data_IF_908136519904
#
_entry.id   IF_908136519904
#
_cell.length_a   1.000
_cell.length_b   1.000
_cell.length_c   1.000
_cell.angle_alpha   90.00
_cell.angle_beta   90.00
_cell.angle_gamma   90.00
#
_symmetry.space_group_name_H-M   'P 1'
#
loop_
_entity.id
_entity.type
_entity.pdbx_description
1 polymer ?
#
# COMPACT_ATOMS: atom_id res chain seq x y z
N UNK A 1 -21.13 0.97 27.50
CA UNK A 1 -19.25 1.29 27.51
C UNK A 1 -19.10 0.50 26.46
N UNK A 2 -18.65 0.73 24.91
CA UNK A 2 -18.52 -0.53 24.33
C UNK A 2 -16.93 -0.33 23.96
N UNK A 3 -16.75 -1.45 24.83
CA UNK A 3 -15.25 -2.55 24.29
C UNK A 3 -15.57 -3.57 23.38
N UNK A 4 -15.35 -3.20 21.77
CA UNK A 4 -14.83 -3.64 20.73
C UNK A 4 -13.24 -4.05 20.82
N UNK A 5 -13.19 -5.42 20.77
CA UNK A 5 -11.84 -6.40 20.63
C UNK A 5 -10.61 -5.63 19.73
N UNK A 6 -9.57 -5.12 20.28
CA UNK A 6 -8.53 -5.19 19.29
C UNK A 6 -7.72 -6.39 19.80
N UNK A 7 -8.25 -7.90 19.51
CA UNK A 7 -7.86 -9.05 20.10
C UNK A 7 -6.30 -9.03 18.85
N UNK A 8 -5.38 -9.26 19.71
CA UNK A 8 -4.10 -9.54 18.62
C UNK A 8 -3.66 -8.99 18.02
N UNK A 9 -3.06 -8.22 18.51
CA UNK A 9 -2.06 -7.04 18.66
C UNK A 9 -0.98 -7.06 19.67
N UNK A 10 -0.12 -7.48 20.13
CA UNK A 10 1.14 -7.17 20.55
C UNK A 10 2.47 -6.52 19.62
N UNK A 11 2.58 -5.25 20.23
CA UNK A 11 3.77 -4.19 19.99
C UNK A 11 4.95 -4.77 21.16
N UNK A 12 6.44 -4.81 20.73
CA UNK A 12 7.32 -4.75 21.54
C UNK A 12 7.18 -3.65 21.80
N UNK A 13 7.02 -3.04 23.21
CA UNK A 13 7.26 -1.98 24.39
C UNK A 13 9.03 -1.22 23.78
N UNK A 14 10.31 -2.01 23.64
CA UNK A 14 11.36 -1.86 23.70
C UNK A 14 11.74 -1.54 22.48
N UNK A 15 11.38 -2.50 21.24
CA UNK A 15 11.82 -2.79 19.75
C UNK A 15 10.82 -2.12 18.58
N UNK A 16 9.43 -2.05 19.52
CA UNK A 16 8.71 -1.90 18.50
C UNK A 16 7.99 -2.55 17.38
N UNK A 17 8.36 -3.75 17.28
CA UNK A 17 7.94 -5.07 16.45
C UNK A 17 7.13 -5.07 16.80
N UNK A 18 5.83 -5.74 15.87
CA UNK A 18 4.66 -6.15 16.05
C UNK A 18 4.80 -7.77 15.88
N UNK A 19 3.91 -8.42 16.83
CA UNK A 19 3.85 -9.82 16.91
C UNK A 19 2.82 -9.96 15.67
N UNK A 20 2.40 -11.39 14.86
CA UNK A 20 1.73 -11.29 14.05
C UNK A 20 1.38 -10.23 12.75
N UNK A 21 1.33 -10.88 11.65
CA UNK A 21 1.44 -9.52 10.63
C UNK A 21 0.11 -8.85 10.82
N UNK A 22 -0.11 -7.85 10.61
CA UNK A 22 -1.37 -6.82 10.78
C UNK A 22 -1.98 -7.17 9.69
N UNK A 23 -3.38 -7.61 9.87
CA UNK A 23 -4.22 -7.42 9.37
C UNK A 23 -5.33 -6.19 8.84
N UNK A 24 -5.13 -5.71 7.78
CA UNK A 24 -5.43 -4.35 7.43
C UNK A 24 -7.16 -4.41 6.66
N UNK A 25 -7.93 -3.65 6.63
CA UNK A 25 -9.22 -4.02 5.78
C UNK A 25 -9.60 -3.50 4.20
N UNK A 26 -8.57 -3.39 3.83
CA UNK A 26 -8.58 -3.12 2.55
C UNK A 26 -9.77 -4.43 1.75
N UNK A 27 -10.67 -4.21 0.64
CA UNK A 27 -11.57 -4.56 0.29
C UNK A 27 -11.16 -6.18 -0.05
N UNK A 28 -12.37 -6.95 -0.22
CA UNK A 28 -12.24 -8.41 -0.63
C UNK A 28 -11.74 -8.26 -2.22
N UNK A 29 -11.60 -9.27 -2.63
CA UNK A 29 -12.05 -9.63 -4.60
C UNK A 29 -10.90 -8.56 -5.00
N UNK A 30 -9.81 -7.93 -4.17
CA UNK A 30 -8.72 -6.51 -4.71
C UNK A 30 -7.71 -7.60 -5.31
N UNK A 31 -7.85 -7.07 -6.62
CA UNK A 31 -6.39 -7.64 -7.21
C UNK A 31 -5.00 -6.49 -7.21
N UNK A 32 -3.81 -7.13 -7.77
CA UNK A 32 -2.61 -6.54 -7.92
C UNK A 32 -1.95 -7.50 -8.89
N UNK A 33 -1.20 -6.39 -10.26
CA UNK A 33 -1.16 -7.11 -11.47
C UNK A 33 0.12 -6.38 -11.47
N UNK A 34 1.10 -7.39 -11.71
CA UNK A 34 2.13 -5.99 -12.08
C UNK A 34 3.08 -6.34 -13.61
N UNK A 35 3.72 -5.44 -14.23
CA UNK A 35 4.38 -5.01 -15.50
C UNK A 35 5.68 -4.56 -15.73
N UNK A 36 6.81 -5.08 -16.43
CA UNK A 36 7.86 -3.88 -16.75
C UNK A 36 7.73 -3.33 -17.66
N UNK A 37 8.52 -2.32 -17.69
CA UNK A 37 8.47 -1.85 -18.84
C UNK A 37 9.19 -1.11 -19.08
N UNK A 38 10.16 -1.21 -20.25
CA UNK A 38 11.51 -0.60 -20.98
C UNK A 38 11.37 1.05 -20.52
N UNK A 39 12.61 1.75 -20.65
CA UNK A 39 12.62 3.05 -20.77
C UNK A 39 14.16 3.46 -19.84
N UNK A 40 13.78 5.29 -19.38
CA UNK A 40 14.65 5.49 -18.43
C UNK A 40 14.13 5.72 -17.20
N UNK A 41 14.34 5.90 -15.97
CA UNK A 41 13.76 6.27 -15.02
C UNK A 41 14.67 7.42 -14.26
N UNK A 42 14.00 8.71 -14.02
CA UNK A 42 14.71 10.07 -13.75
C UNK A 42 14.95 9.81 -12.29
N UNK A 43 16.40 9.62 -12.52
CA UNK A 43 16.68 9.90 -11.06
C UNK A 43 17.40 8.45 -10.71
N UNK A 44 17.43 7.19 -11.45
CA UNK A 44 17.63 5.98 -11.19
C UNK A 44 18.48 5.38 -12.75
N UNK A 45 19.37 5.76 -12.83
CA UNK A 45 20.38 5.41 -14.30
C UNK A 45 20.44 3.96 -14.13
N UNK A 46 20.71 3.39 -12.88
CA UNK A 46 20.49 1.71 -12.89
C UNK A 46 19.52 1.31 -12.94
N UNK A 47 18.25 1.56 -13.30
CA UNK A 47 17.15 1.07 -13.73
C UNK A 47 17.26 0.33 -15.10
N UNK A 48 16.31 -0.96 -15.14
CA UNK A 48 16.18 -1.19 -16.54
C UNK A 48 14.60 -0.98 -16.82
N UNK A 49 14.00 0.19 -17.17
CA UNK A 49 12.45 0.82 -16.82
C UNK A 49 12.01 1.09 -15.59
N UNK A 50 11.12 0.58 -15.54
CA UNK A 50 9.93 0.64 -14.87
C UNK A 50 9.43 -0.30 -14.59
N UNK A 51 9.10 -0.97 -13.33
CA UNK A 51 8.30 -2.01 -12.98
C UNK A 51 6.70 -0.95 -12.29
N UNK A 52 5.32 -1.57 -13.07
CA UNK A 52 3.85 -0.91 -13.35
C UNK A 52 2.60 -1.95 -12.40
N UNK A 53 2.75 -1.56 -11.21
CA UNK A 53 1.77 -2.37 -10.45
C UNK A 53 0.32 -1.70 -10.89
N UNK A 54 -0.30 -2.44 -11.30
CA UNK A 54 -1.61 -2.27 -11.36
C UNK A 54 -2.32 -2.74 -9.73
N UNK A 55 -3.63 -1.72 -9.47
CA UNK A 55 -4.33 -2.30 -8.95
C UNK A 55 -5.77 -2.37 -9.01
N UNK A 56 -6.64 -3.02 -8.74
CA UNK A 56 -7.93 -3.08 -8.99
C UNK A 56 -8.46 -3.63 -7.64
N UNK A 57 -9.47 -2.29 -7.52
CA UNK A 57 -10.75 -3.00 -6.09
C UNK A 57 -11.57 -3.16 -6.40
N UNK A 58 -13.04 -3.60 -6.45
CA UNK A 58 -13.82 -3.65 -6.77
C UNK A 58 -15.07 -3.22 -5.38
N UNK A 59 -15.85 -2.05 -5.93
CA UNK A 59 -17.15 -1.73 -4.97
C UNK A 59 -17.72 -2.90 -4.47
N UNK A 60 -18.09 -2.26 -3.82
CA UNK A 60 -19.02 -3.89 -2.63
C UNK A 60 -19.65 -2.59 -1.60
N UNK A 61 -19.82 -3.53 -0.77
CA UNK A 61 -20.36 -3.14 0.77
C UNK A 61 -19.39 -3.01 1.85
N UNK A 62 -19.34 -2.11 2.70
CA UNK A 62 -18.76 -2.16 3.53
C UNK A 62 -18.89 -3.32 4.93
N UNK A 63 -17.77 -3.98 5.57
CA UNK A 63 -18.07 -4.75 6.17
C UNK A 63 -17.96 -4.10 7.55
N UNK A 64 -17.81 -5.24 8.80
CA UNK A 64 -17.69 -4.23 9.97
C UNK A 64 -16.49 -3.64 10.50
N UNK A 65 -15.80 -3.88 9.43
CA UNK A 65 -14.32 -2.95 9.61
C UNK A 65 -14.10 -1.70 9.53
N UNK A 66 -14.90 -1.40 8.65
CA UNK A 66 -14.98 -0.35 7.56
C UNK A 66 -16.29 0.83 8.56
N UNK A 67 -15.38 1.76 8.07
CA UNK A 67 -16.18 3.18 8.88
C UNK A 67 -18.07 3.31 9.12
N UNK A 68 -18.59 2.69 7.56
CA UNK A 68 -19.91 2.52 8.29
C UNK A 68 -20.38 1.37 7.46
N UNK A 69 -20.60 0.50 8.30
CA UNK A 69 -20.76 -1.16 8.03
C UNK A 69 -22.32 -0.94 7.35
N UNK A 70 -22.36 -2.06 6.33
CA UNK A 70 -23.23 -2.20 5.97
C UNK A 70 -23.72 -1.04 4.01
N UNK A 71 -22.98 0.14 4.25
CA UNK A 71 -23.10 1.21 3.04
C UNK A 71 -22.22 0.38 2.07
N UNK A 72 -22.85 0.80 0.66
CA UNK A 72 -22.21 0.87 -0.48
C UNK A 72 -21.13 1.75 -0.50
N UNK A 73 -19.00 1.13 -0.92
CA UNK A 73 -18.35 1.82 -0.94
C UNK A 73 -18.34 1.74 -2.80
N UNK A 74 -17.64 2.97 -3.29
CA UNK A 74 -16.81 2.82 -4.62
C UNK A 74 -15.34 2.10 -4.61
N UNK A 75 -15.43 1.43 -5.88
CA UNK A 75 -13.84 0.66 -5.68
C UNK A 75 -12.91 1.60 -6.73
N UNK A 76 -11.79 1.21 -7.05
CA UNK A 76 -11.12 2.29 -8.05
C UNK A 76 -10.05 1.13 -8.56
N UNK A 77 -9.30 1.98 -9.58
CA UNK A 77 -8.77 1.42 -10.14
C UNK A 77 -6.48 2.04 -10.29
N UNK A 78 -5.89 1.92 -9.74
CA UNK A 78 -4.40 2.95 -9.43
C UNK A 78 -3.59 2.10 -9.82
N UNK A 79 -2.50 3.00 -10.47
CA UNK A 79 -1.14 2.24 -11.65
C UNK A 79 -0.54 3.10 -10.47
N UNK A 80 0.78 2.16 -10.00
CA UNK A 80 2.02 2.98 -9.52
C UNK A 80 3.12 2.39 -10.15
N UNK A 81 4.34 2.68 -9.67
CA UNK A 81 5.66 3.25 -10.10
C UNK A 81 7.03 3.12 -9.43
N UNK A 82 7.44 1.84 -9.69
CA UNK A 82 8.91 1.58 -9.06
C UNK A 82 9.92 1.53 -10.29
N UNK A 83 11.09 1.96 -9.65
CA UNK A 83 12.00 1.38 -10.99
C UNK A 83 12.82 -0.11 -11.21
N UNK A 84 13.03 -0.21 -12.04
CA UNK A 84 13.03 -1.86 -12.26
C UNK A 84 14.86 -2.20 -11.76
N UNK A 85 14.75 -1.81 -10.81
CA UNK A 85 16.42 -1.96 -10.14
C UNK A 85 16.26 -2.71 -8.95
N UNK A 86 17.68 -3.40 -8.04
CA UNK A 86 17.65 -4.26 -6.78
C UNK A 86 16.57 -3.63 -5.94
N UNK A 87 16.49 -2.14 -5.51
CA UNK A 87 15.72 -1.51 -4.36
C UNK A 87 14.73 -1.43 -4.36
N UNK A 88 14.21 -1.01 -6.10
CA UNK A 88 12.88 -1.05 -6.82
C UNK A 88 12.09 -2.90 -6.51
N UNK A 89 13.03 -3.51 -6.59
CA UNK A 89 11.87 -5.06 -6.58
C UNK A 89 11.91 -5.80 -5.30
N UNK A 90 13.00 -4.95 -4.63
CA UNK A 90 12.51 -5.40 -3.09
C UNK A 90 11.72 -4.48 -2.35
N UNK A 91 11.10 -3.04 -2.42
CA UNK A 91 10.54 -2.24 -2.19
C UNK A 91 8.81 -3.28 -3.14
N UNK A 92 9.32 -3.79 -4.33
CA UNK A 92 7.89 -4.17 -5.40
C UNK A 92 7.60 -5.67 -3.80
N UNK A 93 8.57 -6.58 -3.45
CA UNK A 93 7.68 -7.98 -2.47
C UNK A 93 7.54 -7.15 -1.26
N UNK A 94 8.08 -6.16 -0.92
CA UNK A 94 7.14 -5.25 0.60
C UNK A 94 5.61 -4.99 0.45
N UNK A 95 5.52 -4.63 -1.03
CA UNK A 95 4.21 -3.89 -1.66
C UNK A 95 3.44 -4.82 -1.67
N UNK A 96 3.33 -6.51 -2.25
CA UNK A 96 2.63 -7.39 -2.33
C UNK A 96 2.68 -7.75 -1.35
N UNK A 97 3.30 -8.18 0.00
CA UNK A 97 2.83 -8.59 1.23
C UNK A 97 1.86 -7.35 1.91
N UNK A 98 2.19 -6.48 2.07
CA UNK A 98 1.29 -5.38 2.37
C UNK A 98 -0.29 -5.81 2.11
N UNK A 99 -0.09 -5.87 0.76
CA UNK A 99 -1.37 -5.95 -0.19
C UNK A 99 -1.94 -6.77 -0.02
N UNK A 100 -1.23 -8.62 0.28
CA UNK A 100 -1.59 -10.05 1.04
C UNK A 100 -2.55 -9.38 2.10
N UNK A 101 -1.96 -8.84 3.67
CA UNK A 101 -2.20 -8.58 4.29
C UNK A 101 -3.50 -7.53 4.31
N UNK A 102 -3.96 -7.19 3.26
CA UNK A 102 -4.60 -6.39 3.49
C UNK A 102 -4.50 -4.60 3.25
N UNK A 103 -3.39 -4.09 3.65
CA UNK A 103 -2.88 -3.01 4.04
C UNK A 103 -2.68 -2.02 3.17
N UNK A 104 -2.74 -2.51 1.72
CA UNK A 104 -2.72 -1.16 1.26
C UNK A 104 -3.57 -0.18 0.82
N UNK A 105 -4.69 -0.47 0.87
CA UNK A 105 -6.37 0.60 1.04
C UNK A 105 -6.69 0.26 2.02
N UNK A 106 -7.87 1.20 1.97
CA UNK A 106 -8.88 0.91 2.86
C UNK A 106 -10.17 1.72 2.34
N UNK A 107 -11.57 1.43 2.88
CA UNK A 107 -12.24 2.42 2.60
C UNK A 107 -12.56 3.64 3.54
N UNK A 108 -13.02 4.87 3.51
CA UNK A 108 -12.84 5.79 3.88
C UNK A 108 -13.54 7.14 2.98
N UNK A 109 -13.19 8.48 3.63
CA UNK A 109 -13.64 9.66 2.94
C UNK A 109 -12.80 10.22 1.98
N UNK A 110 -12.07 10.42 0.77
CA UNK A 110 -10.89 11.44 0.32
C UNK A 110 -11.12 12.55 1.33
N UNK A 111 -10.05 12.75 1.45
CA UNK A 111 -9.31 14.22 2.21
C UNK A 111 -9.06 15.02 1.10
N UNK A 112 -8.78 14.65 -0.14
CA UNK A 112 -8.51 15.47 -1.25
C UNK A 112 -9.98 16.06 -1.72
N UNK A 113 -10.46 15.12 -2.09
CA UNK A 113 -12.10 15.61 -3.38
C UNK A 113 -13.26 15.45 -1.99
N UNK A 114 -13.30 15.22 -0.94
CA UNK A 114 -14.70 15.29 0.07
C UNK A 114 -15.36 14.21 -0.68
N UNK A 115 -14.86 12.99 -1.25
CA UNK A 115 -16.08 11.88 -1.92
C UNK A 115 -16.27 10.99 -0.67
N UNK A 116 -17.16 10.97 -0.25
CA UNK A 116 -17.09 9.44 1.08
C UNK A 116 -17.68 8.11 0.49
N UNK A 117 -17.22 7.50 1.44
CA UNK A 117 -17.54 5.85 0.84
C UNK A 117 -16.82 5.09 -0.33
N UNK A 118 -15.25 5.87 -0.27
CA UNK A 118 -14.65 5.28 -1.49
C UNK A 118 -13.20 4.80 -0.77
N UNK A 119 -12.78 3.88 -1.57
CA UNK A 119 -11.34 3.49 -1.56
C UNK A 119 -10.31 4.45 -1.63
N UNK A 120 -9.53 4.53 -0.26
CA UNK A 120 -8.54 5.40 -0.71
C UNK A 120 -6.84 4.76 0.04
N UNK A 121 -6.12 5.11 -0.22
CA UNK A 121 -4.47 4.73 0.19
C UNK A 121 -4.84 4.53 1.96
N UNK A 122 -3.98 3.47 2.41
CA UNK A 122 -3.74 3.41 3.60
C UNK A 122 -2.83 3.75 4.27
N UNK A 123 -2.02 4.84 3.83
CA UNK A 123 -0.82 5.14 4.91
C UNK A 123 0.38 4.79 4.04
N UNK A 124 0.29 4.07 3.27
CA UNK A 124 1.83 3.86 2.36
C UNK A 124 1.82 4.24 0.91
N UNK A 125 2.65 5.22 0.68
CA UNK A 125 2.15 5.89 -0.49
C UNK A 125 3.42 5.33 -1.70
N UNK A 126 2.51 5.32 -2.84
CA UNK A 126 3.13 5.41 -4.03
C UNK A 126 3.13 6.45 -5.24
N UNK A 127 4.08 5.93 -5.90
CA UNK A 127 4.08 6.90 -7.00
C UNK A 127 2.89 6.47 -8.19
N UNK A 128 2.19 7.82 -8.42
CA UNK A 128 1.49 7.41 -9.00
C UNK A 128 2.20 8.19 -10.93
N UNK A 129 2.76 8.66 -10.82
CA UNK A 129 3.29 9.22 -11.91
C UNK A 129 4.86 9.10 -12.64
N UNK A 130 5.19 8.68 -13.44
CA UNK A 130 6.22 8.40 -14.46
C UNK A 130 7.17 9.74 -14.20
N UNK A 131 6.86 10.69 -14.35
CA UNK A 131 7.42 12.12 -14.47
C UNK A 131 7.46 12.87 -13.31
N UNK A 132 7.80 14.28 -13.13
CA UNK A 132 7.74 14.97 -12.47
C UNK A 132 6.15 15.38 -11.93
N UNK A 133 6.40 15.82 -10.50
CA UNK A 133 5.22 15.88 -9.56
C UNK A 133 5.54 15.51 -8.45
N UNK A 134 4.05 15.50 -7.28
CA UNK A 134 4.00 15.42 -5.78
C UNK A 134 3.95 13.81 -5.75
N UNK A 135 3.50 13.10 -6.92
CA UNK A 135 3.51 11.29 -6.91
C UNK A 135 3.99 11.45 -7.52
N UNK A 136 5.63 12.04 -8.37
CA UNK A 136 6.60 11.16 -9.55
C UNK A 136 7.55 11.62 -9.33
N UNK A 137 8.68 10.90 -10.37
CA UNK A 137 10.22 11.01 -10.29
C UNK A 137 10.86 12.24 -10.57
N UNK A 138 11.88 12.49 -10.43
CA UNK A 138 12.74 12.01 -9.70
C UNK A 138 12.43 12.27 -8.53
N UNK A 139 12.46 11.17 -7.24
CA UNK A 139 12.41 11.33 -5.71
C UNK A 139 13.56 10.28 -5.05
N UNK A 140 14.84 10.99 -5.23
CA UNK A 140 15.64 10.01 -4.28
C UNK A 140 15.25 9.65 -3.46
N UNK A 141 14.59 9.96 -2.25
CA UNK A 141 14.31 9.83 -0.77
C UNK A 141 13.08 8.37 -0.95
N UNK A 142 12.10 8.14 -1.97
CA UNK A 142 11.15 7.50 -1.70
C UNK A 142 11.48 6.25 -1.34
N UNK A 143 12.02 5.54 -2.47
CA UNK A 143 12.37 4.10 -1.95
C UNK A 143 12.62 3.71 -0.31
N UNK A 144 13.34 4.72 -0.10
CA UNK A 144 13.93 4.52 1.66
C UNK A 144 12.07 4.86 2.82
N UNK A 145 11.81 5.76 2.60
CA UNK A 145 10.72 6.24 2.94
C UNK A 145 9.43 5.27 2.82
N UNK A 146 8.87 4.78 1.84
CA UNK A 146 7.89 3.88 1.53
C UNK A 146 8.11 2.49 2.27
N UNK A 147 9.67 2.37 2.55
CA UNK A 147 9.86 0.98 3.22
C UNK A 147 9.84 1.62 4.69
N UNK A 148 10.26 2.90 5.16
CA UNK A 148 9.58 2.49 6.59
C UNK A 148 8.12 2.82 7.10
N UNK A 149 7.58 3.89 6.23
CA UNK A 149 6.00 3.42 5.65
C UNK A 149 5.68 1.97 6.10
N UNK A 150 6.13 1.02 5.15
CA UNK A 150 5.60 -0.44 5.24
C UNK A 150 6.28 -0.73 6.40
N UNK A 151 7.35 -0.23 7.34
CA UNK A 151 8.32 -0.99 8.21
C UNK A 151 7.15 -0.26 9.87
N UNK A 152 6.27 0.71 9.44
CA UNK A 152 5.32 0.82 10.61
C UNK A 152 4.23 -0.27 10.59
N UNK A 153 3.81 -0.59 9.45
CA UNK A 153 2.70 -1.71 9.77
C UNK A 153 3.37 -2.71 10.04
N UNK A 154 4.38 -2.89 10.59
CA UNK A 154 5.26 -4.18 10.59
C UNK A 154 5.57 -5.18 9.35
N UNK A 155 5.51 -4.89 8.02
CA UNK A 155 5.82 -5.10 6.88
C UNK A 155 7.40 -4.92 6.53
N UNK A 156 8.17 -5.39 6.79
CA UNK A 156 10.31 -6.16 7.11
C UNK A 156 10.12 -7.06 6.17
N UNK A 157 11.41 -7.15 5.46
CA UNK A 157 12.07 -8.46 4.44
C UNK A 157 11.69 -9.50 5.68
N UNK A 158 12.32 -9.25 7.04
CA UNK A 158 12.32 -10.38 8.25
C UNK A 158 10.97 -10.70 8.54
N UNK A 159 9.90 -10.14 8.17
CA UNK A 159 8.55 -10.79 8.87
C UNK A 159 8.27 -11.28 7.49
N UNK A 160 8.09 -11.26 6.29
CA UNK A 160 7.89 -11.92 4.92
C UNK A 160 8.65 -13.56 5.29
N UNK A 161 9.40 -13.67 5.85
CA UNK A 161 9.58 -15.17 5.94
C UNK A 161 8.49 -16.04 7.01
N UNK A 162 8.17 -17.25 6.56
CA UNK A 162 7.49 -17.56 7.51
C UNK A 162 8.10 -18.29 8.58
#
# INVERSE_FOLDING_TARGET
MRQQALENRSQCPRCMVWYGAALGNQPHGSTMSVNYVGGRVPGHNDASGFIEIHYSIPSGTQDSTHPRPGKHFHGTHRTAYLPNNRQGQEVLELLRFAFNQRLTFTVGDSVTTGAKDVVTWNGIHHKTNMGHGPFGYPDPTYLDRVKDELAAYGITVDNMRP
#
